data_IF_149382847047
#
_entry.id   IF_149382847047
#
_cell.length_a   1.000
_cell.length_b   1.000
_cell.length_c   1.000
_cell.angle_alpha   90.00
_cell.angle_beta   90.00
_cell.angle_gamma   90.00
#
_symmetry.space_group_name_H-M   'P 1'
#
loop_
_entity.id
_entity.type
_entity.pdbx_description
1 polymer ?
#
# COMPACT_ATOMS: atom_id res chain seq x y z
N UNK A 1 -52.46 52.59 2.39
CA UNK A 1 -53.05 51.64 2.25
C UNK A 1 -51.84 50.97 2.61
N UNK A 2 -52.66 49.64 3.67
CA UNK A 2 -51.67 48.76 4.29
C UNK A 2 -51.16 47.61 3.29
N UNK A 3 -50.09 47.41 3.11
CA UNK A 3 -49.14 46.18 2.54
C UNK A 3 -49.61 45.07 3.15
N UNK A 4 -50.06 44.02 2.74
CA UNK A 4 -50.86 42.62 2.69
C UNK A 4 -49.56 42.19 3.13
N UNK A 5 -49.00 41.44 4.73
CA UNK A 5 -48.22 40.39 5.10
C UNK A 5 -48.12 39.44 4.35
N UNK A 6 -47.42 38.72 3.81
CA UNK A 6 -46.23 37.64 3.17
C UNK A 6 -46.66 36.42 4.06
N UNK A 7 -47.53 35.77 4.47
CA UNK A 7 -47.22 33.96 5.39
C UNK A 7 -46.63 33.19 4.81
N UNK A 8 -45.12 33.39 5.08
CA UNK A 8 -44.12 32.01 5.20
C UNK A 8 -44.99 30.97 4.98
N UNK A 9 -44.97 29.68 4.25
CA UNK A 9 -45.29 28.59 4.28
C UNK A 9 -44.57 28.05 5.58
N UNK A 10 -45.21 26.81 6.45
CA UNK A 10 -44.64 26.38 7.44
C UNK A 10 -43.44 25.50 7.10
N UNK A 11 -42.17 25.53 7.60
CA UNK A 11 -41.44 24.25 6.84
C UNK A 11 -41.91 23.08 7.27
N UNK A 12 -42.45 22.36 6.30
CA UNK A 12 -42.49 20.81 6.57
C UNK A 12 -40.88 20.20 6.99
N UNK A 13 -40.21 20.19 8.34
CA UNK A 13 -39.87 19.20 8.73
C UNK A 13 -39.99 17.51 8.73
N UNK A 14 -39.25 16.64 7.89
CA UNK A 14 -40.07 15.27 7.42
C UNK A 14 -39.00 14.62 8.33
N UNK A 15 -39.87 13.98 9.38
CA UNK A 15 -38.97 13.30 10.35
C UNK A 15 -37.97 12.52 10.17
N UNK A 16 -36.61 12.44 10.78
CA UNK A 16 -35.70 11.36 10.54
C UNK A 16 -35.83 10.90 11.32
N UNK A 17 -36.05 9.98 10.91
CA UNK A 17 -36.04 8.37 11.81
C UNK A 17 -34.33 8.54 11.40
N UNK A 18 -33.76 8.20 12.73
CA UNK A 18 -32.37 7.65 13.14
C UNK A 18 -32.33 6.30 13.57
N UNK A 19 -31.83 5.10 12.36
CA UNK A 19 -32.30 3.90 13.13
C UNK A 19 -30.70 3.68 13.71
N UNK A 20 -30.43 3.14 14.70
CA UNK A 20 -28.99 2.97 16.02
C UNK A 20 -28.68 1.47 15.32
N UNK A 21 -27.87 1.28 14.62
CA UNK A 21 -27.67 -0.40 14.27
C UNK A 21 -27.44 -0.85 15.69
N UNK A 22 -27.58 -2.48 15.81
CA UNK A 22 -27.44 -3.01 17.42
C UNK A 22 -26.10 -3.73 16.82
N UNK A 23 -25.12 -3.72 18.22
CA UNK A 23 -23.83 -4.31 18.43
C UNK A 23 -23.78 -5.51 17.32
N UNK A 24 -24.40 -6.41 17.24
CA UNK A 24 -24.40 -7.18 16.28
C UNK A 24 -24.13 -6.90 14.69
N UNK A 25 -25.24 -6.39 14.52
CA UNK A 25 -25.01 -5.24 13.35
C UNK A 25 -23.74 -4.69 12.89
N UNK A 26 -23.12 -3.79 14.01
CA UNK A 26 -21.85 -3.24 14.30
C UNK A 26 -20.83 -4.40 14.16
N UNK A 27 -20.92 -5.32 14.25
CA UNK A 27 -19.71 -6.48 14.31
C UNK A 27 -20.09 -7.50 13.22
N UNK A 28 -20.73 -7.73 12.41
CA UNK A 28 -21.18 -7.68 11.01
C UNK A 28 -20.35 -6.81 10.02
N UNK A 29 -20.51 -5.41 9.78
CA UNK A 29 -20.37 -4.53 9.23
C UNK A 29 -18.53 -4.44 8.75
N UNK A 30 -17.91 -4.57 10.61
CA UNK A 30 -16.79 -4.36 10.84
C UNK A 30 -16.16 -5.45 10.15
N UNK A 31 -16.16 -6.79 10.22
CA UNK A 31 -15.85 -7.78 9.68
C UNK A 31 -15.49 -7.62 8.29
N UNK A 32 -17.23 -7.63 7.86
CA UNK A 32 -17.15 -7.41 6.28
C UNK A 32 -16.15 -6.17 5.69
N UNK A 33 -16.00 -5.29 6.79
CA UNK A 33 -15.13 -4.39 6.26
C UNK A 33 -13.65 -4.44 6.02
N UNK A 34 -13.03 -5.51 7.19
CA UNK A 34 -11.82 -6.22 7.25
C UNK A 34 -11.58 -7.04 6.24
N UNK A 35 -12.33 -8.34 6.10
CA UNK A 35 -12.61 -9.13 4.73
C UNK A 35 -12.42 -8.33 3.63
N UNK A 36 -13.10 -7.49 3.22
CA UNK A 36 -12.83 -7.30 1.79
C UNK A 36 -11.84 -5.58 2.13
N UNK A 37 -11.45 -5.08 2.86
CA UNK A 37 -9.96 -4.78 2.57
C UNK A 37 -9.05 -5.48 2.33
N UNK A 38 -9.14 -6.72 2.96
CA UNK A 38 -8.09 -8.17 2.59
C UNK A 38 -8.22 -8.44 0.93
N UNK A 39 -9.29 -8.30 0.43
CA UNK A 39 -9.89 -9.37 -0.30
C UNK A 39 -9.13 -8.45 -1.94
N UNK A 40 -9.84 -6.71 -1.57
CA UNK A 40 -8.97 -5.88 -2.39
C UNK A 40 -7.25 -6.00 -2.99
N UNK A 41 -6.68 -6.47 -1.21
CA UNK A 41 -5.53 -6.27 -1.30
C UNK A 41 -4.83 -7.34 -2.12
N UNK A 42 -5.29 -8.22 -1.98
CA UNK A 42 -4.83 -9.48 -2.68
C UNK A 42 -5.36 -9.61 -4.22
N UNK A 43 -6.43 -8.90 -4.58
CA UNK A 43 -6.77 -8.47 -6.16
C UNK A 43 -5.38 -7.17 -6.60
N UNK A 44 -4.85 -6.27 -5.84
CA UNK A 44 -4.03 -5.27 -5.91
C UNK A 44 -3.19 -5.98 -6.42
N UNK A 45 -2.86 -7.13 -5.63
CA UNK A 45 -1.34 -7.94 -5.39
C UNK A 45 -1.13 -8.75 -6.71
N UNK A 46 -2.32 -9.20 -7.25
CA UNK A 46 -2.35 -10.07 -8.66
C UNK A 46 -2.09 -9.10 -9.50
N UNK A 47 -2.29 -7.95 -10.17
CA UNK A 47 -2.12 -7.03 -10.84
C UNK A 47 -0.70 -6.87 -10.86
N UNK A 48 -0.32 -6.21 -9.45
CA UNK A 48 1.12 -5.89 -10.04
C UNK A 48 1.93 -6.78 -10.39
N UNK A 49 1.72 -8.42 -9.85
CA UNK A 49 2.01 -9.64 -10.09
C UNK A 49 2.32 -9.63 -12.18
N UNK A 50 0.93 -9.00 -12.43
CA UNK A 50 0.97 -9.12 -14.03
C UNK A 50 1.75 -8.49 -14.41
N UNK A 51 2.15 -7.15 -13.82
CA UNK A 51 2.87 -6.20 -14.53
C UNK A 51 4.65 -6.67 -14.17
N UNK A 52 4.80 -7.49 -13.78
CA UNK A 52 6.10 -8.32 -13.17
C UNK A 52 6.37 -9.35 -14.37
N UNK A 53 5.46 -9.79 -14.41
CA UNK A 53 5.23 -11.06 -15.51
C UNK A 53 5.43 -10.64 -17.04
N UNK A 54 4.67 -9.50 -17.29
CA UNK A 54 4.79 -8.79 -18.43
C UNK A 54 5.94 -8.04 -18.94
N UNK A 55 6.63 -7.26 -17.78
CA UNK A 55 7.92 -6.96 -17.94
C UNK A 55 9.03 -8.16 -18.07
N UNK A 56 8.93 -9.45 -17.36
CA UNK A 56 10.09 -10.57 -17.23
C UNK A 56 9.52 -10.97 -18.99
N UNK A 57 8.24 -10.78 -19.40
CA UNK A 57 7.95 -11.44 -21.18
C UNK A 57 8.71 -10.42 -22.15
N UNK A 58 9.03 -9.26 -21.60
CA UNK A 58 9.28 -8.83 -22.56
C UNK A 58 8.47 -7.68 -23.36
N UNK A 59 7.07 -8.07 -22.60
CA UNK A 59 5.71 -7.48 -23.01
C UNK A 59 5.39 -6.00 -22.08
N UNK A 60 6.22 -5.47 -20.93
CA UNK A 60 6.41 -4.19 -20.57
C UNK A 60 7.47 -3.79 -19.86
N UNK A 61 7.74 -2.83 -19.81
CA UNK A 61 9.07 -1.87 -19.51
C UNK A 61 8.94 -2.21 -17.96
N UNK A 62 10.59 -2.19 -17.57
CA UNK A 62 10.87 -2.23 -15.65
C UNK A 62 9.96 -0.81 -15.35
N UNK A 63 10.38 0.62 -15.90
CA UNK A 63 9.37 1.51 -15.07
C UNK A 63 7.78 1.15 -15.04
N UNK A 64 7.31 1.00 -16.02
CA UNK A 64 5.63 0.53 -15.92
C UNK A 64 5.27 -0.50 -14.81
N UNK A 65 6.75 -1.76 -14.43
CA UNK A 65 6.05 -2.55 -13.50
C UNK A 65 6.30 -1.69 -11.92
N UNK A 66 7.63 -0.85 -12.10
CA UNK A 66 7.95 -0.27 -10.98
C UNK A 66 6.93 0.84 -10.36
N UNK A 67 6.80 1.46 -11.18
CA UNK A 67 5.31 2.10 -10.64
C UNK A 67 4.23 1.85 -10.62
N UNK A 68 3.98 0.92 -11.21
CA UNK A 68 2.25 -0.06 -11.07
C UNK A 68 2.66 -0.44 -9.24
N UNK A 69 3.85 -1.06 -8.91
CA UNK A 69 4.15 -1.33 -7.86
C UNK A 69 3.85 -0.20 -7.05
N UNK A 70 4.66 0.84 -7.09
CA UNK A 70 4.29 2.04 -5.71
C UNK A 70 3.60 2.44 -6.20
N UNK A 71 2.21 2.41 -7.00
CA UNK A 71 1.11 2.82 -7.02
C UNK A 71 0.26 2.15 -6.12
N UNK A 72 0.46 0.74 -6.41
CA UNK A 72 -0.34 -0.36 -5.58
C UNK A 72 0.22 -0.11 -3.76
N UNK A 73 1.16 0.34 -3.26
CA UNK A 73 1.88 0.39 -1.94
C UNK A 73 0.87 1.69 -1.79
N UNK A 74 1.17 2.51 -2.96
CA UNK A 74 0.44 3.91 -2.40
C UNK A 74 -1.43 3.78 -2.05
N UNK A 75 -2.13 3.24 -2.90
CA UNK A 75 -4.00 2.44 -2.95
C UNK A 75 -3.64 2.46 -1.45
N UNK A 76 -3.53 1.20 -1.48
CA UNK A 76 -3.14 0.16 0.11
C UNK A 76 -3.19 0.58 1.01
N UNK A 77 -1.77 2.11 1.55
CA UNK A 77 -1.86 2.46 2.08
C UNK A 77 -2.38 3.43 2.85
N UNK A 78 -3.54 4.56 1.59
CA UNK A 78 -4.46 5.22 1.83
C UNK A 78 -5.71 4.57 2.25
N UNK A 79 -6.00 3.23 1.26
CA UNK A 79 -6.97 2.46 1.84
C UNK A 79 -7.26 2.44 3.54
N UNK A 80 -5.58 1.69 3.99
CA UNK A 80 -5.50 1.46 5.31
C UNK A 80 -5.87 2.46 6.36
N UNK A 81 -5.60 4.06 5.82
CA UNK A 81 -6.09 4.84 6.68
C UNK A 81 -7.98 5.15 6.58
N UNK A 82 -8.30 5.24 5.82
CA UNK A 82 -9.59 5.31 5.29
C UNK A 82 -10.41 4.34 6.00
N UNK A 83 -10.09 3.04 5.93
CA UNK A 83 -10.37 1.28 6.51
C UNK A 83 -11.01 2.12 8.31
N UNK A 84 -9.30 2.87 8.72
CA UNK A 84 -9.49 3.26 10.20
C UNK A 84 -10.45 4.57 10.56
N UNK A 85 -10.58 5.42 9.55
CA UNK A 85 -11.86 6.45 9.68
C UNK A 85 -12.78 5.65 9.78
N UNK A 86 -13.28 5.20 8.75
CA UNK A 86 -14.92 4.66 8.07
C UNK A 86 -15.08 3.05 9.12
N UNK A 87 -14.69 2.69 9.82
CA UNK A 87 -15.10 1.38 10.25
C UNK A 87 -15.78 1.75 11.74
N UNK A 88 -16.92 1.33 11.78
CA UNK A 88 -17.51 1.37 13.23
C UNK A 88 -17.05 -0.37 13.89
N UNK A 89 -15.89 0.14 15.28
CA UNK A 89 -15.57 -0.66 15.94
C UNK A 89 -16.36 -1.30 16.70
N UNK A 90 -16.59 -2.59 17.74
CA UNK A 90 -17.77 -3.19 18.12
C UNK A 90 -17.24 -2.55 19.64
N UNK A 91 -17.79 -2.64 20.74
CA UNK A 91 -17.42 -2.14 22.17
C UNK A 91 -16.21 -3.35 22.38
N UNK A 92 -16.24 -4.51 22.10
CA UNK A 92 -15.62 -5.82 22.68
C UNK A 92 -13.69 -5.34 21.83
N UNK A 93 -13.64 -4.44 20.73
CA UNK A 93 -12.45 -4.54 19.35
C UNK A 93 -12.30 -2.54 19.29
N UNK A 94 -11.87 -1.91 20.98
CA UNK A 94 -11.14 -0.57 20.86
C UNK A 94 -10.39 -0.41 20.39
N UNK A 95 -10.28 1.06 19.39
CA UNK A 95 -9.66 1.22 18.73
C UNK A 95 -7.51 1.31 19.17
N UNK A 96 -7.97 1.73 20.92
CA UNK A 96 -6.48 2.00 21.80
C UNK A 96 -5.82 0.33 21.55
N UNK A 97 -6.32 -0.92 21.88
CA UNK A 97 -5.79 -2.46 22.34
C UNK A 97 -5.75 -2.98 20.47
N UNK A 98 -6.52 -2.50 20.47
CA UNK A 98 -6.40 -3.31 18.30
C UNK A 98 -6.90 -2.50 17.42
N UNK A 99 -5.75 -1.63 17.10
CA UNK A 99 -5.26 -0.09 15.85
C UNK A 99 -5.75 -1.58 14.75
N UNK A 100 -5.95 -0.45 13.35
CA UNK A 100 -5.86 -0.83 11.82
C UNK A 100 -4.59 -2.31 11.53
N UNK A 101 -3.62 -1.90 12.27
CA UNK A 101 -2.56 -2.47 11.85
C UNK A 101 -2.96 -4.13 12.58
N UNK A 102 -3.85 -4.61 13.68
CA UNK A 102 -4.24 -5.56 14.03
C UNK A 102 -4.86 -6.64 13.62
N UNK A 103 -5.83 -5.85 12.52
CA UNK A 103 -7.01 -6.48 12.09
C UNK A 103 -6.39 -7.67 11.49
N UNK A 104 -5.43 -7.95 9.96
CA UNK A 104 -5.34 -9.25 9.70
C UNK A 104 -5.30 -10.42 10.82
N UNK A 105 -4.26 -10.19 12.30
CA UNK A 105 -4.09 -10.87 13.37
C UNK A 105 -5.78 -11.30 14.00
N UNK A 106 -6.75 -10.22 13.87
CA UNK A 106 -7.92 -10.27 14.44
C UNK A 106 -8.62 -11.78 13.64
N UNK A 107 -8.63 -11.39 12.61
CA UNK A 107 -9.37 -12.12 11.33
C UNK A 107 -8.75 -13.71 11.54
N UNK A 108 -7.77 -13.63 12.00
CA UNK A 108 -6.85 -15.24 12.46
C UNK A 108 -7.51 -15.66 13.38
N UNK A 109 -7.91 -14.42 14.32
CA UNK A 109 -8.15 -15.12 15.99
C UNK A 109 -9.56 -15.56 15.46
N UNK A 110 -10.48 -15.21 15.04
CA UNK A 110 -11.78 -15.56 14.97
C UNK A 110 -11.96 -16.68 14.44
N UNK A 111 -11.05 -17.36 13.61
CA UNK A 111 -11.27 -18.59 12.71
C UNK A 111 -11.22 -19.83 13.50
N UNK A 112 -10.40 -19.30 14.68
CA UNK A 112 -9.56 -20.64 15.27
C UNK A 112 -10.29 -21.30 16.24
N UNK A 113 -11.65 -20.67 16.71
CA UNK A 113 -12.48 -20.97 17.56
C UNK A 113 -12.11 -20.46 18.61
N UNK A 114 -10.40 -19.85 19.53
CA UNK A 114 -9.78 -20.29 20.15
C UNK A 114 -10.16 -18.91 20.60
N UNK A 115 -11.22 -18.99 21.18
CA UNK A 115 -11.69 -17.52 22.63
C UNK A 115 -10.58 -16.87 23.23
N UNK A 116 -9.41 -17.65 23.53
CA UNK A 116 -7.59 -17.36 24.62
C UNK A 116 -7.24 -16.75 23.52
N UNK A 117 -7.52 -16.35 22.19
CA UNK A 117 -6.18 -15.95 21.27
C UNK A 117 -6.84 -14.10 21.09
N UNK A 118 -7.84 -13.94 22.15
CA UNK A 118 -7.66 -12.10 22.31
C UNK A 118 -7.19 -11.77 23.18
N UNK A 119 -6.97 -12.76 24.56
CA UNK A 119 -5.96 -12.20 25.79
C UNK A 119 -4.74 -12.97 25.40
N UNK A 120 -4.78 -13.85 24.50
CA UNK A 120 -2.73 -13.89 24.26
C UNK A 120 -2.27 -12.79 23.74
N UNK A 121 -1.58 -12.00 23.98
CA UNK A 121 -0.73 -11.19 23.53
C UNK A 121 -0.44 -11.40 21.71
N UNK A 122 -0.90 -10.04 21.27
CA UNK A 122 -0.58 -10.71 19.28
C UNK A 122 1.11 -11.09 19.94
N UNK A 123 1.70 -10.92 20.33
CA UNK A 123 3.03 -11.50 20.61
C UNK A 123 3.78 -12.83 19.75
N UNK A 124 2.70 -13.59 20.16
CA UNK A 124 2.70 -15.29 20.19
C UNK A 124 2.65 -15.48 18.44
N UNK A 125 3.76 -15.72 17.63
CA UNK A 125 3.96 -16.12 16.33
C UNK A 125 3.36 -17.38 16.27
N UNK A 126 2.24 -17.51 15.08
CA UNK A 126 1.66 -18.65 15.06
C UNK A 126 1.63 -18.94 13.69
N UNK A 127 2.84 -19.92 13.09
CA UNK A 127 2.10 -20.18 11.23
C UNK A 127 0.56 -20.28 10.74
N UNK A 128 0.01 -20.02 10.04
CA UNK A 128 -1.08 -20.10 9.59
C UNK A 128 -0.77 -20.58 8.12
N UNK A 129 -2.29 -21.44 7.77
CA UNK A 129 -2.53 -22.45 6.71
C UNK A 129 -2.33 -21.50 5.34
N UNK A 130 -1.55 -21.85 4.30
CA UNK A 130 -1.05 -20.77 3.04
C UNK A 130 -2.85 -20.37 2.40
N UNK A 131 -3.97 -20.53 2.32
CA UNK A 131 -5.17 -20.40 1.89
C UNK A 131 -5.63 -18.89 3.08
N UNK A 132 -5.34 -18.73 4.27
CA UNK A 132 -5.74 -17.62 4.99
C UNK A 132 -4.49 -16.77 5.14
N UNK A 133 -3.20 -17.41 5.18
CA UNK A 133 -1.84 -16.15 5.00
C UNK A 133 -1.85 -15.75 3.78
N UNK A 134 -2.72 -16.22 2.35
CA UNK A 134 -2.83 -15.35 0.99
C UNK A 134 -3.59 -14.25 1.35
N UNK A 135 -4.72 -14.37 1.94
CA UNK A 135 -5.73 -13.33 2.18
C UNK A 135 -5.29 -12.44 3.03
N UNK A 136 -4.91 -12.89 4.25
CA UNK A 136 -4.00 -11.84 5.53
C UNK A 136 -3.14 -11.28 5.47
N UNK A 137 -1.94 -11.70 4.77
CA UNK A 137 -0.18 -11.63 4.70
C UNK A 137 0.41 -11.73 6.34
N UNK A 138 -0.48 -12.76 6.57
CA UNK A 138 -0.50 -13.19 8.67
C UNK A 138 0.96 -13.42 8.84
N UNK A 139 1.46 -14.20 7.87
CA UNK A 139 2.68 -14.69 8.29
C UNK A 139 4.22 -13.97 7.70
N UNK A 140 3.80 -12.54 7.03
CA UNK A 140 4.75 -11.51 6.78
C UNK A 140 4.48 -10.38 7.79
N UNK A 141 3.03 -9.76 8.22
CA UNK A 141 3.38 -9.15 9.15
C UNK A 141 3.57 -9.71 10.89
N UNK A 142 3.35 -11.41 11.30
CA UNK A 142 3.70 -11.58 12.27
C UNK A 142 5.50 -11.67 12.13
N UNK A 143 5.74 -11.98 10.94
CA UNK A 143 7.33 -11.84 11.21
C UNK A 143 8.31 -10.89 11.03
N UNK A 144 7.46 -9.50 10.42
CA UNK A 144 7.96 -8.06 10.82
C UNK A 144 7.39 -7.92 12.23
N UNK A 145 6.47 -8.30 12.72
CA UNK A 145 6.49 -7.70 14.64
C UNK A 145 7.56 -8.50 15.03
N UNK A 146 7.33 -9.82 14.76
CA UNK A 146 9.05 -10.76 15.50
C UNK A 146 9.64 -10.16 15.57
N UNK A 147 10.05 -9.16 14.47
CA UNK A 147 11.61 -8.86 14.46
C UNK A 147 11.85 -7.64 14.95
N UNK A 148 10.49 -6.90 14.83
CA UNK A 148 10.54 -5.92 16.02
C UNK A 148 11.21 -6.05 17.35
N UNK A 149 10.20 -6.80 17.04
CA UNK A 149 10.22 -7.17 19.26
C UNK A 149 12.26 -7.83 19.44
N UNK A 150 12.56 -8.72 18.52
CA UNK A 150 13.94 -8.94 18.57
C UNK A 150 15.25 -7.99 18.37
N UNK A 151 15.03 -6.71 17.98
CA UNK A 151 15.56 -5.83 17.98
C UNK A 151 15.21 -4.77 18.53
N UNK A 152 14.10 -4.78 19.39
CA UNK A 152 14.15 -4.50 21.20
C UNK A 152 14.76 -4.52 22.16
N UNK A 153 15.16 -5.56 22.18
CA UNK A 153 15.93 -6.82 23.02
C UNK A 153 15.25 -7.25 24.44
N UNK A 154 13.48 -7.73 23.91
CA UNK A 154 12.61 -7.28 24.64
C UNK A 154 12.66 -8.89 24.88
N UNK A 155 13.15 -9.18 26.93
CA UNK A 155 13.20 -10.44 27.18
C UNK A 155 12.64 -11.84 27.54
N UNK A 156 11.38 -11.16 27.49
CA UNK A 156 9.91 -12.09 27.33
C UNK A 156 9.61 -12.69 25.81
N UNK A 157 9.88 -11.96 24.82
CA UNK A 157 10.18 -12.57 23.57
C UNK A 157 11.27 -13.59 23.15
N UNK A 158 10.37 -15.04 22.92
CA UNK A 158 11.06 -16.12 22.38
C UNK A 158 10.54 -16.35 21.12
N UNK A 159 11.43 -16.20 20.26
CA UNK A 159 10.71 -16.49 18.45
C UNK A 159 10.93 -17.95 18.50
N UNK A 160 10.14 -18.58 18.62
CA UNK A 160 10.11 -19.91 18.60
C UNK A 160 11.16 -20.86 17.05
N UNK A 161 12.18 -21.82 17.36
CA UNK A 161 13.03 -21.93 16.48
C UNK A 161 12.31 -22.95 15.29
N UNK A 162 11.36 -23.47 15.85
CA UNK A 162 10.84 -24.34 14.48
C UNK A 162 10.25 -23.29 13.52
N UNK A 163 9.72 -22.25 13.54
CA UNK A 163 9.28 -20.84 12.64
C UNK A 163 10.44 -20.84 11.49
N UNK A 164 11.18 -21.09 11.97
CA UNK A 164 12.84 -20.74 10.93
C UNK A 164 12.64 -22.00 10.04
N UNK A 165 12.02 -22.87 10.07
CA UNK A 165 12.24 -24.54 9.39
C UNK A 165 11.10 -24.14 8.39
N UNK A 166 10.14 -23.43 8.70
CA UNK A 166 9.38 -22.98 7.49
C UNK A 166 9.96 -21.90 6.25
N UNK A 167 10.01 -22.57 5.30
CA UNK A 167 10.80 -21.56 3.95
C UNK A 167 10.39 -20.90 3.75
N UNK A 168 9.03 -20.64 4.05
CA UNK A 168 8.12 -18.76 3.18
C UNK A 168 9.15 -17.58 4.34
N UNK A 169 8.85 -18.06 6.26
CA UNK A 169 9.14 -17.52 7.01
C UNK A 169 10.63 -17.29 7.01
N UNK A 170 11.76 -18.22 6.50
CA UNK A 170 13.22 -17.54 6.31
C UNK A 170 13.71 -17.08 4.95
N UNK A 171 12.89 -17.01 4.03
CA UNK A 171 13.05 -15.49 3.21
C UNK A 171 12.15 -14.12 3.60
N UNK A 172 11.17 -14.34 4.23
CA UNK A 172 10.73 -13.28 4.77
C UNK A 172 11.76 -12.28 5.84
N UNK A 173 12.51 -13.35 6.51
CA UNK A 173 13.86 -12.66 7.58
C UNK A 173 14.99 -12.22 7.01
N UNK A 174 15.26 -13.96 6.06
CA UNK A 174 16.07 -12.88 5.00
C UNK A 174 16.03 -11.51 4.57
N UNK A 175 15.17 -11.29 4.12
CA UNK A 175 14.42 -9.64 3.64
C UNK A 175 14.63 -8.59 4.61
N UNK A 176 13.85 -9.05 5.52
CA UNK A 176 13.88 -8.13 6.61
C UNK A 176 15.58 -7.99 7.27
N UNK A 177 16.17 -9.07 7.28
CA UNK A 177 17.63 -8.74 7.77
C UNK A 177 17.96 -7.47 6.87
N UNK A 178 17.74 -8.30 5.78
CA UNK A 178 19.13 -7.16 4.33
C UNK A 178 18.25 -5.83 4.24
N UNK A 179 17.20 -5.65 4.42
CA UNK A 179 16.67 -3.74 4.53
C UNK A 179 17.05 -3.55 5.74
N UNK A 180 17.18 -4.09 7.01
CA UNK A 180 17.95 -4.00 8.08
C UNK A 180 19.50 -3.15 7.88
N UNK A 181 20.20 -4.07 7.20
CA UNK A 181 21.95 -4.12 7.36
C UNK A 181 21.72 -2.60 5.88
N UNK A 182 20.89 -2.53 5.50
CA UNK A 182 20.71 -1.19 4.48
C UNK A 182 20.29 -0.10 5.20
N UNK A 183 19.81 -0.36 6.29
CA UNK A 183 18.47 1.04 6.69
C UNK A 183 19.52 2.26 7.19
N UNK A 184 20.46 1.87 8.04
CA UNK A 184 21.28 2.56 8.34
C UNK A 184 22.40 3.09 7.44
N UNK A 185 22.30 2.79 5.42
CA UNK A 185 22.94 3.32 4.68
C UNK A 185 22.01 4.39 3.61
N UNK A 186 22.66 5.66 3.93
CA UNK A 186 22.08 6.71 2.93
C UNK A 186 22.19 6.71 1.54
N UNK A 187 21.07 5.45 1.32
CA UNK A 187 20.56 5.02 -0.47
C UNK A 187 20.49 6.40 -0.85
N UNK A 188 21.38 6.80 -2.25
CA UNK A 188 20.48 7.54 -2.86
C UNK A 188 19.24 7.91 -3.25
N UNK A 189 18.53 6.13 -3.20
CA UNK A 189 17.34 6.49 -3.09
C UNK A 189 16.64 5.66 -2.45
N UNK A 190 15.48 5.78 -1.59
CA UNK A 190 14.57 4.75 -0.62
C UNK A 190 13.46 4.61 -1.38
N UNK A 191 13.26 3.21 -1.86
CA UNK A 191 11.71 2.69 -2.19
C UNK A 191 10.97 2.46 -1.39
N UNK A 192 10.03 2.43 -1.47
CA UNK A 192 8.44 2.39 -0.69
C UNK A 192 8.55 1.41 0.70
N UNK A 193 9.48 0.10 -0.12
CA UNK A 193 9.05 -1.17 0.93
C UNK A 193 10.59 -0.95 2.01
N UNK A 194 11.44 -0.27 1.68
CA UNK A 194 12.96 -0.02 1.91
C UNK A 194 12.05 0.86 3.35
N UNK A 195 11.79 2.02 2.95
CA UNK A 195 11.38 3.01 3.94
C UNK A 195 10.02 2.30 4.65
N UNK A 196 9.32 1.69 4.08
CA UNK A 196 7.87 1.38 5.49
C UNK A 196 8.57 0.11 6.53
N UNK A 197 9.62 -0.71 5.99
CA UNK A 197 10.24 -1.62 6.70
C UNK A 197 11.01 -0.66 7.82
N UNK A 198 12.16 0.22 7.34
CA UNK A 198 12.93 0.74 8.29
C UNK A 198 12.04 1.63 9.48
N UNK A 199 10.70 2.00 9.11
CA UNK A 199 9.26 3.27 9.60
C UNK A 199 9.09 1.84 10.53
N UNK A 200 8.48 0.87 10.33
CA UNK A 200 8.16 -0.48 11.45
C UNK A 200 9.49 -1.18 12.21
N UNK A 201 10.55 -0.83 12.01
CA UNK A 201 11.53 -1.53 13.13
C UNK A 201 11.59 -0.46 13.97
N UNK A 202 11.78 0.97 13.41
CA UNK A 202 11.92 2.06 14.27
C UNK A 202 10.66 2.45 15.93
N UNK A 203 9.74 2.22 14.47
CA UNK A 203 8.14 2.30 15.79
C UNK A 203 7.87 1.34 16.18
N UNK A 204 8.44 -0.36 16.20
CA UNK A 204 7.86 -1.34 16.20
C UNK A 204 6.01 -1.34 16.37
N UNK A 205 5.62 -0.45 15.73
CA UNK A 205 4.28 -1.11 14.71
C UNK A 205 4.25 -1.09 13.26
N UNK A 206 3.75 -1.90 13.10
CA UNK A 206 3.64 -2.69 11.26
C UNK A 206 2.50 -2.51 10.84
N UNK A 207 2.20 -1.35 10.08
CA UNK A 207 0.89 -1.05 9.43
C UNK A 207 0.50 -2.41 8.33
N UNK A 208 -0.74 -2.47 7.31
CA UNK A 208 -1.10 -3.61 6.85
C UNK A 208 -0.30 -3.17 5.60
N UNK A 209 -0.47 -1.69 5.07
CA UNK A 209 0.61 -1.73 3.91
C UNK A 209 2.33 -2.12 4.05
N UNK A 210 2.50 -2.12 4.80
CA UNK A 210 4.20 -2.44 4.91
C UNK A 210 3.86 -3.73 4.60
N UNK A 211 3.32 -4.71 5.36
CA UNK A 211 3.03 -6.03 5.45
C UNK A 211 2.96 -6.63 3.84
N UNK A 212 2.32 -5.14 3.11
CA UNK A 212 1.74 -5.59 1.61
C UNK A 212 2.77 -5.73 0.71
N UNK A 213 3.67 -4.47 1.16
CA UNK A 213 4.81 -4.38 0.74
C UNK A 213 5.92 -4.87 0.52
N UNK A 214 6.33 -5.57 1.86
CA UNK A 214 7.33 -6.94 2.03
C UNK A 214 6.70 -7.92 0.99
N UNK A 215 5.63 -8.50 1.06
CA UNK A 215 4.94 -9.36 0.17
C UNK A 215 5.11 -9.00 -1.38
N UNK A 216 4.91 -8.28 -1.96
CA UNK A 216 5.59 -7.69 -3.70
C UNK A 216 6.91 -8.04 -3.55
N UNK A 217 7.12 -7.74 -2.32
CA UNK A 217 9.26 -8.04 -2.75
C UNK A 217 9.19 -9.38 -2.93
N UNK A 218 8.91 -10.15 -2.17
CA UNK A 218 8.51 -11.64 -2.65
C UNK A 218 8.16 -12.17 -3.36
N UNK A 219 6.87 -12.04 -4.22
CA UNK A 219 5.89 -12.09 -5.27
C UNK A 219 6.84 -11.79 -6.40
N UNK A 220 7.53 -10.25 -6.39
CA UNK A 220 8.56 -10.07 -7.51
C UNK A 220 9.70 -10.71 -7.93
N UNK A 221 10.46 -11.30 -6.06
CA UNK A 221 11.42 -12.30 -6.95
C UNK A 221 10.76 -13.50 -7.30
N UNK A 222 9.63 -14.00 -7.22
CA UNK A 222 9.21 -15.32 -7.24
C UNK A 222 8.75 -15.08 -8.92
N UNK A 223 8.72 -14.07 -9.15
CA UNK A 223 8.07 -14.06 -10.68
C UNK A 223 9.73 -13.42 -11.88
N UNK A 224 10.75 -13.21 -10.82
CA UNK A 224 12.00 -13.10 -11.23
C UNK A 224 12.97 -14.12 -11.12
N UNK A 225 12.72 -15.62 -10.78
CA UNK A 225 13.24 -16.22 -9.97
C UNK A 225 14.44 -17.02 -10.67
N UNK A 226 14.29 -16.75 -11.60
CA UNK A 226 15.25 -17.25 -13.10
C UNK A 226 16.07 -16.54 -13.55
N UNK A 227 15.63 -15.39 -13.57
CA UNK A 227 16.32 -14.05 -13.88
C UNK A 227 16.04 -12.93 -12.89
N UNK A 228 17.15 -12.73 -11.89
CA UNK A 228 17.18 -12.22 -10.39
C UNK A 228 17.54 -10.88 -11.22
N UNK A 229 18.87 -10.93 -12.50
CA UNK A 229 19.79 -9.58 -12.35
C UNK A 229 19.09 -8.94 -13.61
N UNK A 230 17.80 -9.39 -14.11
CA UNK A 230 16.72 -8.73 -15.23
C UNK A 230 16.72 -7.15 -15.17
N UNK A 231 16.06 -6.65 -13.89
CA UNK A 231 16.10 -5.19 -13.69
C UNK A 231 17.31 -4.73 -13.50
N UNK A 232 18.44 -5.06 -12.92
CA UNK A 232 19.62 -4.51 -13.04
C UNK A 232 20.12 -4.30 -14.48
N UNK A 233 20.25 -5.53 -15.33
CA UNK A 233 20.40 -5.49 -16.85
C UNK A 233 19.82 -4.41 -17.46
N UNK A 234 18.62 -4.31 -17.04
CA UNK A 234 17.33 -3.27 -17.69
C UNK A 234 17.98 -1.53 -17.55
N UNK A 235 18.04 -1.73 -16.45
CA UNK A 235 18.49 -0.32 -15.59
C UNK A 235 19.95 0.25 -15.86
N UNK A 236 20.88 -0.51 -16.00
CA UNK A 236 22.63 -0.38 -16.42
C UNK A 236 22.25 -0.45 -17.85
N UNK A 237 21.78 -1.12 -18.80
CA UNK A 237 21.81 -0.75 -20.13
C UNK A 237 20.84 0.33 -20.74
N UNK A 238 20.62 0.44 -20.24
CA UNK A 238 19.70 2.31 -20.34
C UNK A 238 20.85 3.41 -19.60
N UNK A 239 21.29 3.22 -18.80
CA UNK A 239 22.37 4.23 -17.76
C UNK A 239 23.60 4.06 -18.75
N UNK A 240 24.39 3.04 -19.70
CA UNK A 240 25.71 3.18 -20.43
C UNK A 240 25.31 3.54 -21.57
N UNK A 241 24.29 3.02 -22.53
CA UNK A 241 23.77 3.35 -23.65
C UNK A 241 23.98 4.79 -24.04
N UNK A 242 23.33 5.46 -22.63
CA UNK A 242 22.91 6.90 -22.64
C UNK A 242 24.33 7.42 -22.12
N UNK A 243 25.25 7.26 -21.50
CA UNK A 243 26.13 7.93 -20.98
C UNK A 243 27.29 8.75 -21.93
N UNK A 244 26.88 8.58 -23.43
CA UNK A 244 28.17 8.83 -24.24
C UNK A 244 27.25 9.32 -25.27
N UNK A 245 25.90 9.62 -25.17
CA UNK A 245 25.29 10.67 -26.46
C UNK A 245 25.18 11.50 -25.67
N UNK A 246 25.33 13.08 -26.57
CA UNK A 246 24.91 14.24 -25.93
C UNK A 246 22.96 14.27 -25.44
N UNK A 247 22.90 14.77 -24.89
CA UNK A 247 21.59 15.22 -24.50
C UNK A 247 20.41 15.66 -25.33
N UNK A 248 21.27 15.94 -26.60
CA UNK A 248 20.51 16.95 -27.34
C UNK A 248 20.36 16.10 -29.14
N UNK A 249 20.39 14.94 -28.55
CA UNK A 249 20.42 13.67 -29.32
C UNK A 249 19.77 12.72 -29.31
N UNK A 250 18.43 12.15 -28.88
CA UNK A 250 17.79 10.79 -28.62
C UNK A 250 16.25 11.07 -29.17
N UNK A 251 16.61 9.88 -29.98
CA UNK A 251 15.59 9.97 -30.71
C UNK A 251 15.27 7.86 -30.38
N UNK A 252 14.56 7.50 -30.17
CA UNK A 252 14.27 6.06 -29.74
C UNK A 252 14.30 5.35 -30.60
N UNK A 253 15.77 4.36 -30.92
CA UNK A 253 15.88 3.56 -32.33
C UNK A 253 15.92 2.13 -31.11
N UNK A 254 14.54 1.78 -31.11
CA UNK A 254 14.69 0.24 -30.19
C UNK A 254 13.58 -0.28 -30.91
N UNK A 255 13.71 -1.29 -32.08
CA UNK A 255 13.05 -1.39 -32.34
C UNK A 255 11.81 -2.96 -32.23
N UNK A 256 11.41 -2.49 -31.15
CA UNK A 256 10.05 -2.94 -30.49
C UNK A 256 8.96 -2.66 -31.49
N UNK A 257 8.48 -3.65 -32.10
CA UNK A 257 7.62 -3.28 -33.21
C UNK A 257 6.68 -1.73 -32.48
N UNK A 258 7.09 -0.21 -32.80
CA UNK A 258 6.25 0.49 -32.71
C UNK A 258 4.47 0.36 -33.22
N UNK A 259 3.40 -0.09 -32.58
CA UNK A 259 2.34 0.57 -32.89
C UNK A 259 2.73 2.19 -33.20
N UNK A 260 2.07 2.49 -34.47
CA UNK A 260 2.18 3.90 -34.88
C UNK A 260 1.64 3.89 -33.82
N UNK A 261 1.62 5.54 -33.02
CA UNK A 261 0.48 6.54 -32.77
C UNK A 261 0.89 7.66 -33.72
N UNK A 262 0.13 6.85 -34.99
CA UNK A 262 -0.23 8.01 -36.04
C UNK A 262 -0.49 9.61 -35.65
N UNK A 263 -0.82 10.62 -35.76
CA UNK A 263 -0.94 11.75 -35.72
C UNK A 263 -2.78 11.85 -35.77
N UNK A 264 -2.83 10.93 -36.45
CA UNK A 264 -4.43 10.64 -36.72
C UNK A 264 -5.37 10.24 -35.31
N UNK A 265 -6.22 10.91 -34.96
CA UNK A 265 -7.19 11.18 -33.82
C UNK A 265 -7.58 10.22 -33.38
N UNK A 266 -6.95 9.14 -31.74
CA UNK A 266 -7.39 8.48 -31.91
C UNK A 266 -8.81 8.40 -31.84
N UNK A 267 -8.78 7.25 -32.89
CA UNK A 267 -10.27 6.27 -33.05
C UNK A 267 -11.27 6.38 -31.70
N UNK A 268 -12.43 6.61 -31.76
CA UNK A 268 -13.08 6.61 -30.83
C UNK A 268 -13.75 5.57 -30.89
N UNK A 269 -13.96 5.05 -31.84
CA UNK A 269 -14.51 3.30 -32.14
C UNK A 269 -13.52 2.46 -31.56
N UNK A 270 -11.65 2.61 -32.04
CA UNK A 270 -11.20 1.97 -31.78
C UNK A 270 -10.46 1.04 -30.06
N UNK A 271 -10.66 2.35 -29.63
CA UNK A 271 -10.80 2.96 -27.81
C UNK A 271 -11.77 2.16 -27.78
N UNK A 272 -13.05 2.00 -28.10
CA UNK A 272 -14.37 1.39 -27.92
C UNK A 272 -14.33 0.22 -27.93
N UNK A 273 -13.53 -0.15 -29.48
CA UNK A 273 -13.95 -1.98 -29.78
C UNK A 273 -12.75 -2.34 -28.21
N UNK A 274 -11.39 -2.44 -28.32
CA UNK A 274 -10.77 -2.84 -26.96
C UNK A 274 -10.28 -2.17 -25.59
N UNK A 275 -11.22 -1.31 -25.18
CA UNK A 275 -11.71 -0.67 -24.23
C UNK A 275 -12.80 -0.78 -23.15
N UNK A 276 -13.93 -0.97 -24.54
CA UNK A 276 -15.20 -1.58 -23.93
C UNK A 276 -14.91 -2.82 -23.58
N UNK A 277 -15.09 -3.42 -22.24
CA UNK A 277 -15.21 -4.49 -21.96
C UNK A 277 -16.02 -5.15 -22.41
N UNK A 278 -15.75 -6.35 -22.88
CA UNK A 278 -17.03 -7.47 -23.15
C UNK A 278 -18.38 -6.98 -22.34
N UNK A 279 -19.34 -6.93 -22.77
CA UNK A 279 -20.78 -6.79 -21.78
C UNK A 279 -20.48 -7.58 -20.79
N UNK A 280 -21.16 -7.55 -19.73
CA UNK A 280 -20.84 -7.92 -18.02
C UNK A 280 -22.18 -8.75 -18.28
N UNK A 281 -21.97 -10.35 -18.85
CA UNK A 281 -23.02 -11.72 -18.50
C UNK A 281 -24.14 -10.74 -17.46
N UNK A 282 -25.75 -10.85 -17.99
CA UNK A 282 -26.06 -10.46 -17.32
C UNK A 282 -26.50 -11.05 -15.74
N UNK A 283 -25.38 -11.83 -15.08
CA UNK A 283 -24.87 -11.83 -14.28
C UNK A 283 -23.93 -11.23 -13.05
N UNK A 284 -24.65 -10.08 -12.39
CA UNK A 284 -23.63 -8.85 -11.61
C UNK A 284 -23.01 -8.21 -11.63
N UNK A 285 -23.26 -6.57 -12.28
CA UNK A 285 -22.62 -5.17 -12.18
C UNK A 285 -22.16 -5.50 -10.46
N UNK A 286 -20.84 -4.72 -10.87
CA UNK A 286 -20.45 -5.05 -9.16
C UNK A 286 -21.12 -3.44 -9.02
N UNK A 287 -22.36 -3.71 -7.56
CA UNK A 287 -22.87 -2.47 -7.01
C UNK A 287 -21.56 -2.12 -5.32
N UNK A 288 -21.92 -1.04 -5.94
CA UNK A 288 -21.03 -0.39 -4.47
C UNK A 288 -21.84 -0.64 -3.25
N UNK A 289 -20.71 -1.41 -2.02
CA UNK A 289 -21.06 -1.41 -0.89
C UNK A 289 -21.80 -0.99 -0.16
N UNK A 290 -22.43 0.81 -0.64
CA UNK A 290 -23.32 1.30 -0.03
C UNK A 290 -24.93 0.71 -0.45
N UNK A 291 -24.71 0.40 -1.76
CA UNK A 291 -26.24 0.17 -3.06
C UNK A 291 -26.36 -1.31 -2.07
N UNK A 292 -25.02 -1.92 -2.05
CA UNK A 292 -25.91 -3.58 -1.77
C UNK A 292 -26.71 -3.61 -0.67
N UNK A 293 -26.44 -2.46 0.77
CA UNK A 293 -26.98 -2.64 2.02
C UNK A 293 -28.45 -1.72 2.10
N UNK A 294 -29.07 -0.99 0.72
CA UNK A 294 -29.86 -0.26 0.47
C UNK A 294 -31.10 -1.01 -0.35
N UNK A 295 -30.28 -2.30 -0.79
CA UNK A 295 -31.36 -3.37 -1.96
C UNK A 295 -31.79 -4.51 -0.75
N UNK A 296 -31.02 -4.67 0.17
CA UNK A 296 -31.48 -5.66 1.39
C UNK A 296 -32.18 -5.40 2.46
N UNK A 297 -32.91 -4.21 2.65
CA UNK A 297 -33.91 -3.61 3.54
C UNK A 297 -35.14 -4.02 2.53
N UNK A 298 -35.91 -4.88 2.94
CA UNK A 298 -37.31 -4.84 1.78
C UNK A 298 -38.06 -4.60 3.31
N UNK A 299 -39.69 -4.06 2.54
CA UNK A 299 -40.48 -3.25 3.74
C UNK A 299 -40.78 -3.53 4.87
N UNK A 300 -40.54 -3.71 5.84
CA UNK A 300 -40.66 -3.94 7.22
C UNK A 300 -41.65 -2.77 7.59
N UNK A 301 -42.76 -3.71 8.23
CA UNK A 301 -43.96 -3.13 9.02
C UNK A 301 -43.86 -2.70 10.42
N UNK A 302 -44.48 -1.38 10.35
CA UNK A 302 -44.47 -0.62 11.55
C UNK A 302 -45.28 -1.08 12.43
N UNK A 303 -43.88 -1.75 13.92
CA UNK A 303 -44.27 -1.73 14.86
C UNK A 303 -44.25 -0.44 15.92
N UNK A 304 -45.52 -0.14 16.49
CA UNK A 304 -45.41 1.32 17.30
C UNK A 304 -44.46 0.92 18.81
N UNK A 305 -43.43 1.58 19.17
CA UNK A 305 -42.68 1.42 20.76
C UNK A 305 -42.63 2.94 21.05
N UNK A 306 -43.54 2.86 22.41
CA UNK A 306 -43.34 4.26 22.98
C UNK A 306 -41.94 4.80 23.71
N UNK A 307 -41.28 5.28 23.18
CA UNK A 307 -40.38 6.21 23.97
C UNK A 307 -40.33 7.51 24.92
N UNK A 308 -40.10 7.24 26.17
CA UNK A 308 -40.44 8.26 27.07
C UNK A 308 -38.95 9.26 26.49
N UNK A 309 -38.59 10.62 27.50
CA UNK A 309 -37.88 11.33 27.40
C UNK A 309 -36.70 11.41 28.35
N UNK A 310 -35.50 11.10 28.39
CA UNK A 310 -34.56 11.87 29.12
C UNK A 310 -33.77 12.69 28.42
N UNK A 311 -33.37 13.67 29.22
CA UNK A 311 -32.31 14.86 29.28
C UNK A 311 -31.07 14.67 29.41
N UNK A 312 -30.35 14.78 28.62
CA UNK A 312 -29.19 15.39 29.35
C UNK A 312 -28.24 16.08 28.70
N UNK A 313 -27.46 17.38 29.35
CA UNK A 313 -26.72 18.35 28.70
C UNK A 313 -25.46 17.80 28.55
N UNK A 314 -24.56 17.93 27.14
CA UNK A 314 -23.53 17.93 26.96
C UNK A 314 -23.18 19.37 26.97
N UNK A 315 -22.15 19.65 28.01
CA UNK A 315 -21.16 21.05 28.16
C UNK A 315 -20.21 21.45 27.34
N UNK A 316 -19.63 22.40 26.76
CA UNK A 316 -18.69 22.89 25.73
C UNK A 316 -17.63 22.89 27.03
N UNK A 317 -16.78 22.31 26.09
CA UNK A 317 -15.15 22.71 26.23
C UNK A 317 -14.21 23.40 25.29
N UNK A 318 -14.02 24.72 25.61
CA UNK A 318 -13.03 25.34 24.16
C UNK A 318 -11.94 24.68 24.83
N UNK A 319 -10.67 24.59 23.44
CA UNK A 319 -9.01 25.52 23.62
C UNK A 319 -8.27 25.34 24.54
N UNK A 320 -7.10 24.29 23.87
CA UNK A 320 -5.78 25.01 24.22
C UNK A 320 -5.08 24.58 23.00
N UNK A 321 -4.66 25.91 22.17
CA UNK A 321 -3.50 25.50 21.30
C UNK A 321 -2.02 25.30 22.14
N UNK A 322 -1.02 24.50 21.19
CA UNK A 322 0.44 24.99 21.85
C UNK A 322 1.00 25.07 20.31
N UNK A 323 1.23 25.86 19.44
CA UNK A 323 2.81 26.27 19.09
C UNK A 323 3.44 24.39 17.91
N UNK A 324 3.35 24.75 17.04
CA UNK A 324 4.02 24.76 15.83
C UNK A 324 4.79 25.67 15.02
N UNK A 325 6.32 26.00 15.44
CA UNK A 325 6.73 26.53 14.65
C UNK A 325 6.57 26.73 12.88
N UNK A 326 6.43 27.34 12.28
CA UNK A 326 6.15 27.49 11.24
C UNK A 326 7.56 28.08 10.77
N UNK A 327 7.92 27.04 9.67
CA UNK A 327 9.44 27.55 9.03
C UNK A 327 8.61 28.32 7.61
N UNK A 328 9.04 29.73 7.51
CA UNK A 328 8.69 30.38 6.29
C UNK A 328 9.93 30.80 5.85
N UNK A 329 9.91 29.54 4.69
CA UNK A 329 11.11 29.70 3.38
C UNK A 329 10.25 30.13 2.04
N UNK A 330 10.15 31.48 2.08
CA UNK A 330 9.63 31.99 1.19
C UNK A 330 10.70 32.55 -0.77
N UNK A 331 11.18 30.61 -0.79
CA UNK A 331 12.17 31.17 -1.68
C UNK A 331 12.05 29.56 -2.41
N UNK A 332 11.45 28.77 -2.17
CA UNK A 332 11.42 27.24 -2.69
C UNK A 332 10.73 27.51 -4.21
N UNK A 333 11.17 28.20 -5.38
CA UNK A 333 10.68 27.62 -6.22
C UNK A 333 11.35 27.95 -7.80
N UNK A 334 12.36 28.22 -7.33
CA UNK A 334 13.75 28.34 -7.82
C UNK A 334 14.58 27.17 -7.83
N UNK A 335 14.86 26.29 -6.84
CA UNK A 335 16.02 24.79 -6.19
C UNK A 335 15.18 23.78 -7.31
N UNK A 336 14.32 23.44 -8.27
CA UNK A 336 13.95 22.24 -8.43
C UNK A 336 15.02 21.40 -9.60
N UNK A 337 15.63 23.05 -9.99
CA UNK A 337 16.85 22.10 -11.02
C UNK A 337 18.21 21.61 -10.56
N UNK A 338 18.66 22.90 -9.35
CA UNK A 338 19.86 21.73 -8.65
C UNK A 338 20.07 20.68 -8.19
N UNK A 339 18.33 20.05 -7.15
CA UNK A 339 17.92 18.88 -7.04
C UNK A 339 18.19 17.89 -8.06
N UNK A 340 17.64 18.42 -8.95
CA UNK A 340 17.54 17.09 -10.26
C UNK A 340 18.83 16.94 -10.73
N UNK A 341 19.57 17.84 -10.99
CA UNK A 341 21.36 17.28 -11.37
C UNK A 341 21.96 16.93 -10.44
N UNK A 342 21.92 17.24 -9.48
CA UNK A 342 22.55 16.14 -8.39
C UNK A 342 22.27 14.86 -8.19
N UNK A 343 20.80 14.73 -7.99
CA UNK A 343 20.24 13.30 -8.16
C UNK A 343 20.77 12.48 -9.61
N UNK A 344 20.72 13.08 -10.44
CA UNK A 344 21.19 12.64 -11.91
C UNK A 344 22.70 12.16 -11.79
N UNK A 345 23.74 12.90 -11.14
CA UNK A 345 25.12 12.83 -11.23
C UNK A 345 25.28 11.70 -10.11
N UNK A 346 24.53 11.54 -9.04
CA UNK A 346 24.34 10.55 -7.84
C UNK A 346 23.78 9.65 -8.13
N UNK A 347 22.85 9.50 -8.97
CA UNK A 347 22.35 7.84 -9.99
C UNK A 347 23.74 7.50 -10.59
N UNK A 348 24.12 8.36 -11.82
CA UNK A 348 25.43 8.03 -12.23
C UNK A 348 26.48 7.19 -11.77
N UNK A 349 27.25 8.56 -10.83
CA UNK A 349 27.86 8.01 -9.82
C UNK A 349 28.21 6.58 -9.17
N UNK A 350 26.50 6.44 -8.75
CA UNK A 350 26.52 5.05 -7.89
C UNK A 350 26.53 4.19 -8.75
N UNK A 351 25.67 3.62 -10.31
CA UNK A 351 25.61 3.09 -10.82
C UNK A 351 26.85 2.98 -11.34
N UNK A 352 28.23 3.89 -11.65
CA UNK A 352 29.97 4.02 -11.68
C UNK A 352 30.35 3.21 -10.81
N UNK A 353 30.31 3.36 -9.30
CA UNK A 353 30.51 2.69 -8.20
C UNK A 353 30.15 1.16 -7.71
N UNK A 354 28.78 1.16 -8.43
CA UNK A 354 28.37 -0.36 -8.55
C UNK A 354 28.85 -0.95 -9.50
N UNK A 355 29.61 -0.62 -10.35
CA UNK A 355 30.08 -1.41 -11.42
C UNK A 355 31.54 -1.38 -11.32
N UNK A 356 32.26 -0.44 -10.76
CA UNK A 356 33.66 -0.59 -10.38
C UNK A 356 34.23 -1.34 -9.14
N UNK A 357 33.47 -2.50 -8.54
CA UNK A 357 33.37 -2.96 -7.72
C UNK A 357 33.47 -2.65 -6.62
N UNK A 358 33.77 -3.57 -5.44
CA UNK A 358 34.10 -3.39 -3.84
C UNK A 358 35.23 -2.23 -3.62
N UNK A 359 36.30 -2.26 -5.08
CA UNK A 359 37.48 -1.44 -4.72
C UNK A 359 37.55 0.08 -4.66
N UNK A 360 36.03 0.41 -5.15
CA UNK A 360 35.51 1.88 -4.93
C UNK A 360 34.96 2.01 -3.90
N UNK A 361 34.07 1.46 -3.51
CA UNK A 361 33.39 1.64 -1.94
C UNK A 361 33.04 0.54 -1.43
N UNK A 362 34.30 -0.49 -0.27
CA UNK A 362 34.44 -1.15 0.37
C UNK A 362 33.87 -1.53 0.93
N UNK A 363 32.73 -0.98 1.78
CA UNK A 363 31.80 -0.60 2.94
C UNK A 363 30.25 -0.79 2.35
N UNK A 364 30.16 -1.08 0.91
CA UNK A 364 29.17 -1.01 0.55
C UNK A 364 28.55 -2.67 -0.24
N UNK A 365 27.87 -3.42 0.22
CA UNK A 365 26.93 -4.57 -0.67
C UNK A 365 25.91 -3.94 -2.03
N UNK A 366 27.02 -3.36 -2.69
CA UNK A 366 26.15 -3.17 -4.34
C UNK A 366 25.58 -4.63 -4.80
N UNK A 367 25.77 -5.72 -4.52
CA UNK A 367 24.98 -6.73 -4.85
C UNK A 367 23.57 -6.72 -4.68
N UNK A 368 23.34 -6.88 -3.15
CA UNK A 368 22.30 -6.94 -2.70
C UNK A 368 21.17 -5.48 -3.05
N UNK A 369 21.79 -4.76 -3.80
CA UNK A 369 20.81 -3.68 -4.29
C UNK A 369 20.34 -4.05 -5.66
N UNK A 370 21.43 -4.93 -6.31
CA UNK A 370 21.24 -5.44 -7.67
C UNK A 370 20.00 -6.41 -7.96
N UNK A 371 19.72 -6.66 -6.46
CA UNK A 371 18.71 -7.99 -6.51
C UNK A 371 17.79 -7.43 -5.93
N UNK A 372 17.56 -5.88 -5.49
CA UNK A 372 16.09 -5.41 -5.41
C UNK A 372 15.38 -4.59 -6.70
N UNK A 373 14.45 -5.45 -7.43
CA UNK A 373 14.13 -5.43 -8.58
C UNK A 373 13.10 -3.48 -8.23
N UNK A 374 12.66 -3.52 -7.93
CA UNK A 374 11.87 -2.15 -7.72
C UNK A 374 12.95 -0.89 -7.26
N UNK A 375 14.25 -0.91 -6.91
CA UNK A 375 15.32 -0.07 -6.62
C UNK A 375 15.50 0.18 -8.04
N UNK A 376 15.91 -1.11 -9.05
CA UNK A 376 16.52 -0.82 -10.37
C UNK A 376 15.70 -0.03 -11.22
N UNK A 377 14.29 -0.28 -11.02
CA UNK A 377 13.20 0.23 -11.94
C UNK A 377 13.36 2.14 -11.31
N UNK A 378 13.41 2.32 -9.99
CA UNK A 378 13.40 3.54 -9.51
C UNK A 378 14.74 4.33 -10.66
N UNK A 379 15.86 3.51 -10.01
CA UNK A 379 17.01 4.08 -11.50
C UNK A 379 16.71 4.47 -12.33
N UNK A 380 16.24 3.53 -12.91
CA UNK A 380 15.64 3.70 -14.28
C UNK A 380 14.79 4.76 -14.78
N UNK A 381 14.18 4.49 -13.56
CA UNK A 381 12.84 6.19 -13.90
C UNK A 381 13.77 7.42 -14.27
N UNK A 382 14.76 7.48 -12.53
CA UNK A 382 14.90 8.81 -12.54
C UNK A 382 16.04 9.58 -13.77
N UNK A 383 16.82 8.10 -14.40
CA UNK A 383 17.57 8.13 -15.54
C UNK A 383 16.66 8.58 -17.08
N UNK A 384 15.33 8.28 -16.62
CA UNK A 384 14.22 8.68 -17.53
C UNK A 384 13.63 10.35 -17.59
N UNK A 385 13.74 10.71 -16.53
CA UNK A 385 13.13 11.87 -16.08
C UNK A 385 14.48 12.85 -16.39
N UNK A 386 15.60 12.63 -16.06
CA UNK A 386 16.73 12.98 -15.97
C UNK A 386 17.31 13.77 -17.59
N UNK A 387 16.23 13.50 -18.37
CA UNK A 387 16.87 13.95 -20.08
C UNK A 387 15.39 14.88 -20.58
N UNK A 388 14.63 14.43 -19.91
CA UNK A 388 13.34 15.61 -20.08
C UNK A 388 12.92 16.66 -19.92
N UNK A 389 13.78 17.45 -19.17
CA UNK A 389 14.27 18.59 -18.79
C UNK A 389 15.74 19.35 -19.36
#
# INVERSE_FOLDING_TARGET
MPTKGKKSKPSYTSPHTTIIPDEGQIEEEFWFAIQSFLQEQQRVREEVRSYWKAFRGDESHLVMATFGTRMAIDLIRRSEIELGLQVNRPARFPEDKYPVSTFPALLVGTKRDDKQLFDVPLDEFVLISSRLNELTLYNTYSTLKSWCYFLRDDPTFRMNQRLFSNKEVRRLVDRISWIESIADHRLPYEDDITRGVKKALQCGEVPIWTSFAIRLLLDMEDVLYDCPFLPWQDASQHTFKHSHTPLNHWHHQSGCRHIPLDEDTLDEEYLKERFVTPKPSLASKPTSMLEKIKSLEGPRKKGMVKRRPAKKKFSKAAKADQETKSCTCDAGLRCGYDWYEKDVKRALQWVTDVEGGPEHCPSFDFEALRMNPLHCGLIKYDLYRSRQV
#
